data_IF_034517282359
#
_entry.id   IF_034517282359
#
_cell.length_a   1.000
_cell.length_b   1.000
_cell.length_c   1.000
_cell.angle_alpha   90.00
_cell.angle_beta   90.00
_cell.angle_gamma   90.00
#
_symmetry.space_group_name_H-M   'P 1'
#
loop_
_entity.id
_entity.type
_entity.pdbx_description
1 polymer ?
#
# COMPACT_ATOMS: atom_id res chain seq x y z
N UNK A 1 -8.01 10.08 18.45
CA UNK A 1 -8.76 9.17 17.32
C UNK A 1 -7.37 9.41 16.07
N UNK A 2 -7.87 8.63 15.35
CA UNK A 2 -6.91 8.57 14.24
C UNK A 2 -7.36 9.17 13.14
N UNK A 3 -7.03 10.21 12.08
CA UNK A 3 -7.14 10.95 11.02
C UNK A 3 -6.56 10.41 9.34
N UNK A 4 -7.14 11.04 8.53
CA UNK A 4 -6.19 11.05 6.99
C UNK A 4 -6.34 12.34 6.30
N UNK A 5 -4.87 12.54 6.05
CA UNK A 5 -5.27 14.13 4.95
C UNK A 5 -3.93 13.58 4.26
N UNK A 6 -3.72 14.68 3.24
CA UNK A 6 -3.23 14.47 2.05
C UNK A 6 -1.58 15.14 2.83
N UNK A 7 -0.14 14.05 1.79
CA UNK A 7 0.93 14.87 2.50
C UNK A 7 1.28 16.00 1.42
N UNK A 8 0.78 16.12 1.02
CA UNK A 8 0.66 17.28 0.00
C UNK A 8 0.40 18.96 0.47
N UNK A 9 -0.63 18.48 1.27
CA UNK A 9 -1.17 19.66 2.56
C UNK A 9 -0.16 20.23 3.48
N UNK A 10 -0.22 21.31 3.67
CA UNK A 10 0.82 22.00 4.17
C UNK A 10 0.27 21.65 5.52
N UNK A 11 1.44 21.65 6.97
CA UNK A 11 1.63 21.17 8.33
C UNK A 11 0.40 22.33 8.92
N UNK A 12 0.37 23.47 8.68
CA UNK A 12 -0.22 24.81 8.91
C UNK A 12 -1.98 24.28 8.85
N UNK A 13 -1.80 24.10 7.46
CA UNK A 13 -3.68 23.78 7.17
C UNK A 13 -4.37 22.16 8.18
N UNK A 14 -3.04 21.02 7.65
CA UNK A 14 -3.52 20.08 9.09
C UNK A 14 -3.92 20.16 10.27
N UNK A 15 -3.00 21.38 10.92
CA UNK A 15 -2.98 21.10 12.64
C UNK A 15 -4.29 22.65 12.56
N UNK A 16 -4.63 23.10 11.81
CA UNK A 16 -5.72 23.59 11.68
C UNK A 16 -6.88 23.18 11.80
N UNK A 17 -7.25 22.23 11.43
CA UNK A 17 -8.18 21.23 11.07
C UNK A 17 -8.02 20.32 12.06
N UNK A 18 -6.80 19.65 12.54
CA UNK A 18 -6.86 18.70 14.01
C UNK A 18 -5.42 19.46 14.79
N UNK A 19 -5.80 20.31 15.90
CA UNK A 19 -5.22 21.00 16.65
C UNK A 19 -4.55 19.90 17.74
N UNK A 20 -3.05 20.01 17.88
CA UNK A 20 -2.41 19.43 18.46
C UNK A 20 -1.70 17.71 18.06
N UNK A 21 -2.36 17.39 16.79
CA UNK A 21 -2.23 16.15 16.41
C UNK A 21 -1.06 15.85 15.90
N UNK A 22 -0.50 14.58 15.83
CA UNK A 22 0.75 13.88 15.89
C UNK A 22 0.23 13.83 13.97
N UNK A 23 1.61 14.33 13.52
CA UNK A 23 1.50 14.03 12.12
C UNK A 23 2.71 12.87 11.84
N UNK A 24 2.14 11.70 11.42
CA UNK A 24 2.87 10.28 10.73
C UNK A 24 2.81 10.27 9.12
N UNK A 25 4.06 10.68 8.81
CA UNK A 25 4.33 10.40 7.36
C UNK A 25 4.55 9.29 7.20
N UNK A 26 3.75 7.85 6.56
CA UNK A 26 3.40 6.71 6.24
C UNK A 26 3.72 6.56 4.73
N UNK A 27 4.67 7.37 4.00
CA UNK A 27 4.54 7.37 2.41
C UNK A 27 6.44 7.02 2.60
N UNK A 28 6.16 5.93 1.42
CA UNK A 28 7.45 6.19 0.60
C UNK A 28 8.97 6.71 1.32
N UNK A 29 8.53 7.84 1.54
CA UNK A 29 9.29 9.46 1.85
C UNK A 29 9.69 9.77 3.18
N UNK A 30 8.94 9.26 4.03
CA UNK A 30 8.97 9.43 5.48
C UNK A 30 10.61 9.30 5.67
N UNK A 31 10.87 10.06 6.66
CA UNK A 31 12.41 9.89 7.22
C UNK A 31 12.49 8.96 8.88
N UNK A 32 11.60 8.82 9.25
CA UNK A 32 11.18 7.84 10.51
C UNK A 32 10.51 6.62 10.03
N UNK A 33 10.64 5.61 11.28
CA UNK A 33 9.90 4.45 11.35
C UNK A 33 8.67 4.35 10.48
N UNK A 34 7.85 4.97 10.53
CA UNK A 34 6.48 5.01 9.62
C UNK A 34 6.84 4.73 8.53
N UNK A 35 8.25 4.94 7.55
CA UNK A 35 8.15 4.33 6.17
C UNK A 35 7.67 3.18 6.13
N UNK A 36 8.52 1.70 7.13
CA UNK A 36 7.45 0.19 7.06
C UNK A 36 5.84 0.32 6.96
N UNK A 37 5.49 0.95 6.72
CA UNK A 37 3.88 1.08 6.62
C UNK A 37 3.79 1.46 4.93
N UNK A 38 4.68 2.03 4.16
CA UNK A 38 4.36 2.18 2.80
C UNK A 38 4.75 0.48 2.16
N UNK A 39 3.89 0.64 1.45
CA UNK A 39 3.68 -0.61 0.49
C UNK A 39 5.21 -0.63 -0.77
N UNK A 40 6.33 -0.28 -0.53
CA UNK A 40 7.26 0.14 -1.06
C UNK A 40 7.92 -0.48 0.17
N UNK A 41 7.97 -0.45 1.06
CA UNK A 41 8.89 -0.83 1.98
C UNK A 41 9.36 -2.71 1.86
N UNK A 42 10.44 -2.67 1.73
CA UNK A 42 11.10 -4.36 1.81
C UNK A 42 10.77 -5.47 2.50
N UNK A 43 9.64 -5.52 3.14
CA UNK A 43 9.15 -6.86 4.49
C UNK A 43 9.74 -7.91 4.23
N UNK A 44 9.88 -8.51 3.25
CA UNK A 44 9.90 -10.03 2.81
C UNK A 44 9.02 -10.87 3.22
N UNK A 45 8.72 -12.06 2.25
CA UNK A 45 8.16 -12.97 3.16
C UNK A 45 6.71 -12.64 2.66
N UNK A 46 6.17 -11.61 2.34
CA UNK A 46 4.96 -11.83 1.86
C UNK A 46 4.21 -12.78 0.72
N UNK A 47 3.27 -13.21 1.37
CA UNK A 47 2.97 -14.26 0.35
C UNK A 47 1.88 -13.50 -1.07
N UNK A 48 2.21 -14.15 -2.22
CA UNK A 48 1.20 -13.70 -3.30
C UNK A 48 0.51 -14.84 -3.64
N UNK A 49 -0.82 -13.86 -3.53
CA UNK A 49 -1.95 -14.41 -3.34
C UNK A 49 -1.77 -15.15 -4.67
N UNK A 50 -2.83 -16.46 -4.65
CA UNK A 50 -2.87 -17.49 -6.05
C UNK A 50 -1.97 -17.99 -6.17
N UNK A 51 -0.22 -18.18 -5.06
CA UNK A 51 0.91 -18.74 -5.72
C UNK A 51 1.47 -18.98 -4.59
N UNK A 52 2.35 -20.24 -5.08
CA UNK A 52 3.56 -20.59 -3.95
C UNK A 52 4.63 -19.85 -3.75
N UNK A 53 4.90 -18.65 -4.38
CA UNK A 53 5.71 -17.71 -3.89
C UNK A 53 5.66 -16.71 -3.13
N UNK A 54 6.50 -15.89 -2.15
CA UNK A 54 6.81 -14.70 -1.92
C UNK A 54 7.18 -13.41 -2.59
N UNK A 55 6.69 -12.19 -2.20
CA UNK A 55 7.54 -10.78 -2.70
C UNK A 55 8.08 -10.29 -1.25
N UNK A 56 9.42 -9.10 -1.70
CA UNK A 56 9.81 -8.46 -0.77
C UNK A 56 8.41 -7.15 -0.43
N UNK A 57 8.06 -6.67 -1.35
CA UNK A 57 7.02 -5.80 -0.93
C UNK A 57 5.38 -5.75 -1.74
N UNK A 58 4.77 -5.14 -0.93
CA UNK A 58 3.20 -5.30 -1.87
C UNK A 58 3.22 -4.40 -2.74
N UNK A 59 4.21 -3.78 -3.03
CA UNK A 59 4.38 -2.76 -4.40
C UNK A 59 4.86 -3.60 -5.27
N UNK A 60 5.97 -4.73 -4.74
CA UNK A 60 6.58 -5.80 -6.09
C UNK A 60 5.76 -6.75 -6.59
N UNK A 61 4.58 -7.07 -5.59
CA UNK A 61 3.35 -8.02 -5.97
C UNK A 61 2.68 -6.94 -6.98
N UNK A 62 1.91 -5.82 -6.52
CA UNK A 62 1.24 -5.22 -7.40
C UNK A 62 1.99 -5.21 -8.77
N UNK A 63 3.65 -4.46 -9.39
CA UNK A 63 3.88 -4.40 -10.21
C UNK A 63 4.41 -5.76 -10.90
N UNK A 64 4.59 -7.12 -10.22
CA UNK A 64 4.86 -7.95 -10.68
C UNK A 64 3.92 -8.45 -11.35
N UNK A 65 2.24 -8.71 -10.86
CA UNK A 65 1.34 -9.31 -11.23
C UNK A 65 0.59 -8.47 -12.50
N UNK A 66 1.55 -7.27 -12.68
CA UNK A 66 0.96 -6.27 -13.30
C UNK A 66 0.45 -6.71 -14.99
N UNK A 67 -0.40 -6.99 -15.83
CA UNK A 67 -0.62 -7.34 -17.32
C UNK A 67 -0.60 -6.02 -18.35
N UNK A 68 -0.01 -5.96 -19.16
CA UNK A 68 0.14 -5.35 -20.56
C UNK A 68 0.08 -5.60 -21.15
N UNK A 69 -0.95 -5.27 -22.56
CA UNK A 69 -0.88 -5.50 -23.99
C UNK A 69 0.53 -6.46 -24.52
N UNK A 70 1.95 -5.30 -24.53
CA UNK A 70 2.92 -6.33 -24.95
C UNK A 70 4.03 -6.63 -23.77
N UNK A 71 3.64 -7.13 -22.89
CA UNK A 71 4.36 -7.63 -21.84
C UNK A 71 3.52 -8.21 -20.45
N UNK A 72 3.58 -9.40 -20.48
CA UNK A 72 3.40 -10.52 -19.41
C UNK A 72 4.01 -9.50 -17.91
N UNK A 73 3.37 -10.62 -17.06
CA UNK A 73 3.86 -10.16 -15.57
C UNK A 73 5.65 -10.17 -15.58
N UNK A 74 5.92 -9.52 -14.19
CA UNK A 74 7.44 -9.77 -14.33
C UNK A 74 7.87 -10.17 -12.72
N UNK A 75 8.19 -11.73 -12.79
CA UNK A 75 8.28 -11.84 -11.92
C UNK A 75 10.14 -11.63 -10.94
N UNK A 76 10.53 -10.43 -11.72
CA UNK A 76 11.71 -9.74 -10.83
C UNK A 76 11.09 -8.79 -9.86
N UNK A 77 10.03 -8.47 -10.34
CA UNK A 77 9.44 -7.41 -9.26
C UNK A 77 9.34 -7.79 -7.52
N UNK A 78 8.98 -9.35 -8.07
CA UNK A 78 9.04 -9.85 -6.55
C UNK A 78 10.09 -10.12 -5.37
N UNK A 79 11.61 -10.15 -6.30
CA UNK A 79 12.51 -10.47 -5.55
C UNK A 79 13.64 -9.18 -5.44
N UNK A 80 13.07 -8.09 -5.63
CA UNK A 80 13.66 -6.52 -6.07
C UNK A 80 13.93 -6.26 -3.98
N UNK A 81 15.09 -6.16 -3.72
CA UNK A 81 15.04 -5.47 -1.99
C UNK A 81 15.27 -4.21 -2.01
N UNK A 82 15.88 -3.60 -3.69
CA UNK A 82 16.32 -2.12 -3.51
C UNK A 82 14.96 -1.03 -3.72
N UNK A 83 13.78 -1.50 -3.83
CA UNK A 83 12.99 -0.65 -4.34
C UNK A 83 13.00 0.17 -5.25
N UNK A 84 13.95 0.02 -6.16
CA UNK A 84 14.51 1.18 -7.76
C UNK A 84 13.94 0.25 -8.51
N UNK A 85 13.57 1.11 -10.17
CA UNK A 85 12.41 1.18 -10.80
C UNK A 85 12.13 -0.32 -10.58
N UNK A 86 10.73 -0.21 -9.75
CA UNK A 86 9.63 -1.26 -9.17
C UNK A 86 8.33 -0.75 -10.24
N UNK A 87 8.13 0.29 -10.36
CA UNK A 87 7.31 0.84 -11.02
C UNK A 87 7.64 0.16 -12.44
N UNK A 88 6.44 -0.28 -13.33
CA UNK A 88 6.37 -0.24 -14.68
C UNK A 88 5.28 0.21 -15.14
N UNK A 89 5.92 1.12 -15.85
CA UNK A 89 5.03 2.04 -16.63
C UNK A 89 6.25 2.79 -18.28
N UNK A 90 5.03 2.85 -19.05
CA UNK A 90 5.70 3.32 -20.42
C UNK A 90 4.94 3.03 -21.42
N UNK A 91 5.29 3.74 -22.41
CA UNK A 91 3.54 3.57 -23.73
C UNK A 91 4.30 2.24 -24.82
N UNK A 92 5.29 1.72 -24.92
CA UNK A 92 6.48 0.48 -25.42
C UNK A 92 5.29 -0.59 -25.01
N UNK A 93 4.67 -0.59 -23.44
CA UNK A 93 3.96 -1.59 -22.90
C UNK A 93 2.68 -1.94 -23.34
N UNK A 94 1.86 -0.63 -24.05
CA UNK A 94 0.84 -0.65 -24.40
C UNK A 94 -0.04 -0.36 -23.10
N UNK A 95 -1.52 -0.25 -23.24
CA UNK A 95 -2.39 -0.10 -22.42
C UNK A 95 -2.54 -1.35 -21.22
N UNK A 96 -2.67 -0.91 -19.74
CA UNK A 96 -2.41 -1.81 -18.74
C UNK A 96 -3.99 -3.07 -19.19
N UNK A 97 -3.86 -4.09 -18.99
CA UNK A 97 -5.11 -5.15 -18.89
C UNK A 97 -5.78 -5.43 -17.54
N UNK A 98 -4.60 -5.40 -16.62
CA UNK A 98 -4.91 -5.60 -15.42
C UNK A 98 -4.06 -6.65 -14.57
N UNK A 99 -4.09 -7.56 -13.03
CA UNK A 99 -3.32 -8.21 -12.79
C UNK A 99 -3.45 -9.71 -13.16
N UNK A 100 -2.48 -10.50 -13.17
CA UNK A 100 -2.58 -11.47 -13.35
C UNK A 100 -2.94 -12.61 -11.72
N UNK A 101 -3.98 -13.68 -12.49
CA UNK A 101 -4.32 -14.00 -10.93
C UNK A 101 -3.74 -14.97 -10.16
N UNK A 102 -1.96 -14.68 -9.77
CA UNK A 102 -1.51 -15.75 -9.42
C UNK A 102 -0.26 -16.15 -10.56
N UNK A 103 0.99 -16.06 -9.83
CA UNK A 103 1.77 -16.55 -10.75
C UNK A 103 1.77 -17.51 -11.98
N UNK A 104 1.03 -18.52 -11.51
CA UNK A 104 0.59 -19.59 -12.92
C UNK A 104 -0.89 -19.18 -13.19
N UNK A 105 -1.31 -18.48 -13.07
CA UNK A 105 -3.12 -17.64 -13.48
C UNK A 105 -3.28 -17.42 -15.05
N UNK A 106 -4.23 -18.10 -14.89
CA UNK A 106 -4.86 -18.11 -16.28
C UNK A 106 -5.84 -16.85 -16.67
N UNK A 107 -5.95 -16.01 -15.34
CA UNK A 107 -7.24 -14.95 -15.60
C UNK A 107 -6.50 -13.80 -15.63
N UNK A 108 -6.97 -12.94 -15.97
CA UNK A 108 -6.33 -11.26 -15.29
C UNK A 108 -7.81 -10.72 -15.21
N UNK A 109 -7.34 -10.39 -14.38
CA UNK A 109 -8.37 -9.73 -13.09
C UNK A 109 -8.32 -7.96 -13.46
N UNK A 110 -9.11 -7.57 -14.06
CA UNK A 110 -9.51 -6.26 -13.85
C UNK A 110 -9.37 -5.52 -12.76
N UNK A 111 -8.51 -3.97 -12.50
CA UNK A 111 -8.47 -3.41 -11.23
C UNK A 111 -9.30 -3.38 -10.04
N UNK A 112 -10.59 -3.40 -9.85
CA UNK A 112 -11.07 -3.57 -8.89
C UNK A 112 -11.13 -4.34 -8.42
N UNK A 113 -10.97 -6.05 -9.29
CA UNK A 113 -11.27 -7.36 -8.93
C UNK A 113 -9.16 -7.19 -8.36
N UNK A 114 -8.38 -7.06 -9.10
CA UNK A 114 -6.81 -7.00 -8.39
C UNK A 114 -7.05 -6.45 -6.99
N UNK A 115 -7.43 -5.02 -6.64
CA UNK A 115 -7.07 -4.25 -5.36
C UNK A 115 -7.85 -5.45 -4.83
N UNK A 116 -8.84 -5.95 -4.62
CA UNK A 116 -9.59 -6.83 -3.61
C UNK A 116 -8.59 -8.13 -3.42
N UNK A 117 -8.30 -9.02 -4.59
CA UNK A 117 -7.87 -10.11 -4.58
C UNK A 117 -6.33 -10.26 -4.02
N UNK A 118 -5.58 -9.32 -4.73
CA UNK A 118 -4.50 -9.07 -4.40
C UNK A 118 -3.67 -7.83 -3.75
N UNK A 119 -4.09 -6.48 -3.90
CA UNK A 119 -3.40 -5.67 -3.14
C UNK A 119 -4.06 -5.48 -1.45
N UNK A 120 -5.24 -5.71 -1.07
CA UNK A 120 -6.15 -5.85 0.26
C UNK A 120 -5.81 -7.05 1.12
N UNK A 121 -5.34 -8.46 0.29
CA UNK A 121 -4.92 -9.38 1.46
C UNK A 121 -2.88 -9.29 1.62
N UNK A 122 -2.55 -8.57 0.70
CA UNK A 122 -0.97 -8.31 0.82
C UNK A 122 -0.42 -7.61 1.92
N UNK A 123 -1.37 -6.27 1.44
CA UNK A 123 -1.29 -5.14 2.23
C UNK A 123 -1.83 -5.90 3.72
N UNK A 124 -2.73 -6.56 4.05
CA UNK A 124 -3.82 -6.68 5.43
C UNK A 124 -2.35 -7.70 6.14
N UNK A 125 -1.63 -8.74 5.47
CA UNK A 125 -1.02 -9.30 5.98
C UNK A 125 0.30 -8.98 6.78
N UNK A 126 0.90 -7.46 5.52
CA UNK A 126 1.91 -7.29 6.40
C UNK A 126 1.65 -6.60 7.83
N UNK A 127 0.22 -5.84 8.20
CA UNK A 127 -0.73 -5.50 9.19
C UNK A 127 -0.36 -6.51 9.77
N UNK A 128 -0.98 -7.60 9.75
CA UNK A 128 -0.73 -8.66 10.87
C UNK A 128 0.24 -9.41 11.16
N UNK A 129 0.97 -9.15 10.49
CA UNK A 129 2.26 -10.51 10.81
C UNK A 129 3.61 -9.39 10.54
N UNK A 130 3.85 -8.52 10.24
CA UNK A 130 5.22 -7.74 10.18
C UNK A 130 4.98 -6.20 11.28
N UNK A 131 3.97 -5.82 10.97
CA UNK A 131 3.84 -4.84 11.99
C UNK A 131 2.91 -4.56 13.46
N UNK A 132 2.78 -5.56 13.71
CA UNK A 132 2.30 -5.34 15.12
C UNK A 132 2.45 -4.45 15.92
N UNK A 133 3.41 -4.57 16.44
CA UNK A 133 4.88 -3.79 17.30
C UNK A 133 4.30 -2.09 16.72
N UNK A 134 4.56 -1.60 15.68
CA UNK A 134 3.71 -0.45 15.00
C UNK A 134 3.04 0.10 14.91
N UNK A 135 1.77 -0.85 15.28
CA UNK A 135 0.19 -0.88 15.35
C UNK A 135 0.07 -0.32 16.43
N UNK A 136 0.18 -1.58 18.06
CA UNK A 136 0.22 -1.01 19.01
C UNK A 136 0.81 0.51 19.82
N UNK A 137 1.89 0.81 18.73
CA UNK A 137 2.34 2.28 18.88
C UNK A 137 1.23 2.82 18.76
N UNK A 138 0.97 2.82 17.60
CA UNK A 138 -0.18 4.10 17.26
C UNK A 138 -1.12 3.97 18.03
N UNK A 139 -2.08 3.10 18.02
CA UNK A 139 -3.25 2.74 18.98
C UNK A 139 -2.64 3.31 20.57
N UNK A 140 -1.78 3.10 21.23
CA UNK A 140 -1.03 3.72 22.32
C UNK A 140 -0.81 5.35 22.57
N UNK A 141 -0.67 5.69 21.46
CA UNK A 141 -0.51 7.12 21.14
C UNK A 141 -1.43 7.90 20.96
N UNK A 142 -2.80 6.84 20.32
CA UNK A 142 -4.03 7.34 19.78
C UNK A 142 -4.78 7.53 20.86
N UNK A 143 -4.67 7.10 22.01
CA UNK A 143 -5.53 7.16 23.73
C UNK A 143 -5.41 8.83 24.35
N UNK A 144 -4.22 9.04 23.63
CA UNK A 144 -3.65 10.69 24.30
C UNK A 144 -3.71 11.36 23.47
N UNK A 145 -3.89 10.95 22.41
CA UNK A 145 -3.31 12.74 21.48
C UNK A 145 -4.20 12.01 19.95
N UNK A 146 -4.53 13.09 19.23
CA UNK A 146 -5.08 12.72 17.72
C UNK A 146 -3.77 12.54 16.95
N UNK A 147 -4.10 11.71 16.21
CA UNK A 147 -3.16 11.82 15.08
C UNK A 147 -3.66 11.64 13.71
N UNK A 148 -2.88 12.31 12.73
CA UNK A 148 -3.19 12.20 11.38
C UNK A 148 -1.73 11.65 10.28
N UNK A 149 -2.59 10.48 10.10
CA UNK A 149 -1.64 9.34 9.09
C UNK A 149 -1.80 10.13 7.44
N UNK A 150 -0.45 10.56 6.83
CA UNK A 150 -0.10 11.14 5.67
C UNK A 150 0.35 10.69 4.60
N UNK A 151 -0.60 10.22 3.19
CA UNK A 151 -0.75 9.85 2.35
C UNK A 151 -0.98 10.60 1.02
N UNK A 152 0.23 10.42 0.08
CA UNK A 152 -0.71 11.20 -1.31
C UNK A 152 -1.78 11.27 -2.04
N UNK A 153 -2.21 9.85 -1.91
CA UNK A 153 -3.58 9.82 -2.22
C UNK A 153 -4.85 9.35 -0.61
N UNK A 154 -5.99 9.85 -0.49
CA UNK A 154 -6.82 9.66 0.49
C UNK A 154 -7.91 8.63 0.20
N UNK A 155 -8.15 8.30 -1.13
CA UNK A 155 -9.09 7.46 -1.58
C UNK A 155 -9.51 6.21 -0.65
N UNK A 156 -10.18 6.08 0.25
CA UNK A 156 -10.80 5.46 1.09
C UNK A 156 -11.83 3.88 0.45
N UNK A 157 -12.18 4.47 -0.86
CA UNK A 157 -13.34 3.85 -1.37
C UNK A 157 -12.10 2.71 -2.41
N UNK A 158 -12.58 1.22 -2.15
CA UNK A 158 -12.18 0.35 -2.70
C UNK A 158 -12.43 0.67 -4.56
N UNK A 159 -14.40 0.67 -4.74
CA UNK A 159 -14.46 0.75 -5.84
C UNK A 159 -14.27 1.95 -6.69
N UNK A 160 -13.56 2.92 -5.98
CA UNK A 160 -13.72 4.75 -6.69
C UNK A 160 -12.13 3.98 -7.22
N UNK A 161 -12.01 3.89 -8.88
CA UNK A 161 -11.33 4.06 -9.66
C UNK A 161 -10.65 5.63 -9.89
N UNK A 162 -11.12 6.44 -9.99
CA UNK A 162 -10.47 7.82 -10.02
C UNK A 162 -9.31 7.78 -9.63
N UNK A 163 -8.98 7.31 -8.52
CA UNK A 163 -7.63 7.75 -7.64
C UNK A 163 -6.82 6.51 -7.44
N UNK A 164 -5.44 6.39 -6.83
CA UNK A 164 -4.93 4.77 -6.17
C UNK A 164 -5.79 4.88 -4.72
N UNK A 165 -6.35 3.50 -4.16
CA UNK A 165 -6.39 3.59 -2.62
C UNK A 165 -5.54 3.94 -2.00
N UNK A 166 -5.77 4.70 -0.45
CA UNK A 166 -5.09 5.18 0.23
C UNK A 166 -4.79 4.01 0.99
N UNK A 167 -2.99 3.60 1.65
CA UNK A 167 -2.77 2.69 2.41
C UNK A 167 -2.89 3.25 3.77
N UNK A 168 -3.27 4.38 3.81
CA UNK A 168 -3.21 5.33 5.15
C UNK A 168 -4.97 4.59 5.51
N UNK A 169 -5.59 4.64 4.83
CA UNK A 169 -6.59 4.47 4.90
C UNK A 169 -7.06 3.00 5.41
N UNK A 170 -6.39 2.36 5.28
CA UNK A 170 -6.35 0.67 5.11
C UNK A 170 -5.31 0.34 6.73
N UNK A 171 -4.69 1.13 7.33
CA UNK A 171 -4.14 1.01 8.03
C UNK A 171 -5.16 1.49 9.33
N UNK A 172 -5.84 2.92 9.23
CA UNK A 172 -6.99 3.21 9.90
C UNK A 172 -8.06 2.22 9.86
N UNK A 173 -8.34 1.34 9.01
CA UNK A 173 -9.61 0.46 9.10
C UNK A 173 -9.12 -0.99 9.36
N UNK A 174 -7.94 -1.26 9.35
CA UNK A 174 -7.37 -2.47 10.23
C UNK A 174 -7.31 -2.15 11.87
N UNK A 175 -6.80 -0.90 12.19
CA UNK A 175 -7.11 -0.51 13.63
C UNK A 175 -8.29 -0.40 14.23
N UNK A 176 -9.35 -0.39 13.78
CA UNK A 176 -10.41 0.26 13.71
C UNK A 176 -11.27 -1.41 14.13
N UNK A 177 -10.86 -2.17 13.28
CA UNK A 177 -11.37 -3.77 13.77
C UNK A 177 -10.74 -4.15 14.35
N UNK A 178 -9.78 -4.22 15.15
CA UNK A 178 -8.99 -4.99 16.46
C UNK A 178 -10.04 -4.29 17.52
#
# INVERSE_FOLDING_TARGET
MIYLDNKRASIKTILQKYPDALLLDVTSKSKTDYVKFSPFYPHGGIPIPFSEITSFSVEGIWQGLKVFENQDIDVSKFSNVTMKNLKRSGKYLGRVLGHRNGVNGKEILNYINARKQIYLPSYEYILKSKMQKEIEEIIKISQNRNIVLLDYNTNSDIENTKSPLSHASLIIKHILAM
#
